data_IF_443212782419
#
_entry.id   IF_443212782419
#
_cell.length_a   1.000
_cell.length_b   1.000
_cell.length_c   1.000
_cell.angle_alpha   90.00
_cell.angle_beta   90.00
_cell.angle_gamma   90.00
#
_symmetry.space_group_name_H-M   'P 1'
#
loop_
_entity.id
_entity.type
_entity.pdbx_description
1 polymer ?
#
# COMPACT_ATOMS: atom_id res chain seq x y z
N UNK A 1 -20.46 16.43 -14.89
CA UNK A 1 -19.44 17.16 -13.67
C UNK A 1 -18.96 17.86 -13.84
N UNK A 2 -18.45 18.87 -12.80
CA UNK A 2 -16.68 19.49 -12.55
C UNK A 2 -16.33 18.82 -12.02
N UNK A 3 -14.88 19.18 -11.94
CA UNK A 3 -14.12 18.27 -10.47
C UNK A 3 -14.42 19.63 -9.23
N UNK A 4 -14.40 18.64 -8.20
CA UNK A 4 -14.70 19.34 -6.73
C UNK A 4 -13.35 20.53 -6.56
N UNK A 5 -13.42 21.23 -5.36
CA UNK A 5 -12.64 22.35 -5.38
C UNK A 5 -11.66 21.93 -4.01
N UNK A 6 -12.57 21.29 -3.21
CA UNK A 6 -12.27 21.33 -1.59
C UNK A 6 -12.55 19.72 -0.90
N UNK A 7 -12.02 19.57 0.17
CA UNK A 7 -12.21 18.30 0.80
C UNK A 7 -12.95 18.80 2.72
N UNK A 8 -14.09 19.00 2.39
CA UNK A 8 -14.48 20.18 3.66
C UNK A 8 -14.76 18.60 4.97
N UNK A 9 -14.17 19.21 5.90
CA UNK A 9 -14.44 18.60 7.21
C UNK A 9 -15.51 18.91 8.16
N UNK A 10 -16.52 18.40 8.39
CA UNK A 10 -17.55 19.44 9.40
C UNK A 10 -18.21 19.14 10.70
N UNK A 11 -17.68 20.02 11.51
CA UNK A 11 -18.10 19.23 12.95
C UNK A 11 -18.96 19.50 13.44
N UNK A 12 -19.54 18.13 13.97
CA UNK A 12 -21.23 17.21 14.50
C UNK A 12 -20.90 17.07 16.03
N UNK A 13 -22.38 17.02 16.80
CA UNK A 13 -21.96 16.27 17.81
C UNK A 13 -21.84 15.20 18.11
N UNK A 14 -21.73 14.38 16.76
CA UNK A 14 -21.07 12.61 16.53
C UNK A 14 -19.51 13.22 16.28
N UNK A 15 -18.81 13.88 16.20
CA UNK A 15 -17.67 13.99 15.74
C UNK A 15 -17.22 14.77 14.70
N UNK A 16 -16.07 14.64 13.89
CA UNK A 16 -15.86 15.61 13.00
C UNK A 16 -16.10 14.49 11.62
N UNK A 17 -16.57 14.89 10.92
CA UNK A 17 -17.21 14.12 9.54
C UNK A 17 -16.20 14.80 8.38
N UNK A 18 -15.86 14.23 7.42
CA UNK A 18 -15.59 14.29 6.20
C UNK A 18 -16.14 13.60 4.94
N UNK A 19 -16.04 13.94 4.32
CA UNK A 19 -17.07 12.96 3.09
C UNK A 19 -16.32 13.09 1.60
N UNK A 20 -15.94 12.08 1.31
CA UNK A 20 -15.75 11.37 -0.37
C UNK A 20 -16.55 10.90 -1.06
N UNK A 21 -16.58 10.53 -2.54
CA UNK A 21 -17.29 10.12 -3.75
C UNK A 21 -16.52 9.38 -4.28
N UNK A 22 -17.19 7.74 -3.72
CA UNK A 22 -17.21 6.68 -5.26
C UNK A 22 -15.63 6.34 -5.43
N UNK A 23 -15.62 6.78 -6.80
CA UNK A 23 -14.04 7.21 -7.15
C UNK A 23 -12.71 7.73 -6.39
N UNK A 24 -12.85 9.06 -5.51
CA UNK A 24 -12.04 9.10 -4.38
C UNK A 24 -11.50 8.55 -4.09
N UNK A 25 -12.04 7.47 -3.02
CA UNK A 25 -11.68 6.46 -2.37
C UNK A 25 -10.90 5.63 -3.14
N UNK A 26 -10.39 5.52 -4.61
CA UNK A 26 -9.09 4.91 -4.93
C UNK A 26 -8.07 5.64 -5.00
N UNK A 27 -8.34 6.96 -4.72
CA UNK A 27 -6.88 7.88 -4.34
C UNK A 27 -6.54 8.32 -3.02
N UNK A 28 -5.15 7.98 -2.30
CA UNK A 28 -5.08 7.89 -0.66
C UNK A 28 -4.87 9.28 -0.26
N UNK A 29 -4.81 9.86 -1.49
CA UNK A 29 -4.59 11.37 -0.87
C UNK A 29 -5.85 12.45 -0.68
N UNK A 30 -6.86 12.06 -1.23
CA UNK A 30 -8.28 12.81 -0.39
C UNK A 30 -8.74 12.21 0.65
N UNK A 31 -8.41 10.98 1.34
CA UNK A 31 -8.59 10.57 2.54
C UNK A 31 -7.57 10.81 3.32
N UNK A 32 -6.19 10.98 3.10
CA UNK A 32 -5.23 11.65 3.90
C UNK A 32 -5.54 13.13 4.02
N UNK A 33 -5.99 14.25 3.22
CA UNK A 33 -6.30 15.48 3.46
C UNK A 33 -7.26 15.61 4.17
N UNK A 34 -8.72 14.76 4.33
CA UNK A 34 -9.55 14.65 5.27
C UNK A 34 -9.46 14.34 6.28
N UNK A 35 -8.63 13.22 6.83
CA UNK A 35 -8.35 12.99 7.95
C UNK A 35 -7.25 13.79 8.39
N UNK A 36 -6.43 14.59 7.84
CA UNK A 36 -5.67 15.39 8.33
C UNK A 36 -5.68 16.67 8.24
N UNK A 37 -7.22 17.14 8.26
CA UNK A 37 -8.20 18.06 8.64
C UNK A 37 -8.55 17.62 9.72
N UNK A 38 -8.65 16.57 10.66
CA UNK A 38 -9.02 16.12 11.60
C UNK A 38 -10.57 15.21 11.95
N UNK A 39 -10.75 14.76 10.30
CA UNK A 39 -12.06 14.04 10.38
C UNK A 39 -11.70 12.65 11.03
N UNK A 40 -13.12 12.23 12.16
CA UNK A 40 -13.13 10.64 13.03
C UNK A 40 -14.06 10.13 12.22
N UNK A 41 -14.86 10.83 11.18
CA UNK A 41 -15.69 9.85 10.84
C UNK A 41 -15.45 10.19 8.84
N UNK A 42 -15.56 9.31 8.29
CA UNK A 42 -15.45 9.14 6.47
C UNK A 42 -16.87 8.94 5.98
N UNK A 43 -17.53 9.80 5.27
CA UNK A 43 -18.60 9.16 4.36
C UNK A 43 -18.11 9.01 3.39
N UNK A 44 -18.48 7.39 2.34
CA UNK A 44 -18.53 6.96 1.38
C UNK A 44 -19.50 7.16 0.69
N UNK A 45 -19.95 7.75 -0.46
CA UNK A 45 -21.51 7.76 -1.08
C UNK A 45 -20.64 7.35 -2.72
N UNK A 46 -21.45 5.74 -2.89
CA UNK A 46 -20.84 4.74 -4.19
C UNK A 46 -21.65 4.27 -4.66
N UNK A 47 -21.00 3.84 -6.14
CA UNK A 47 -21.80 3.25 -6.56
C UNK A 47 -20.79 2.10 -7.38
N UNK A 48 -20.07 1.33 -6.77
CA UNK A 48 -19.13 0.28 -7.24
C UNK A 48 -19.99 -0.44 -7.56
N UNK A 49 -19.41 -1.37 -9.30
CA UNK A 49 -19.95 -1.70 -10.01
C UNK A 49 -19.09 -2.95 -10.47
N UNK A 50 -19.48 -4.37 -10.01
CA UNK A 50 -18.90 -5.63 -9.88
C UNK A 50 -17.74 -6.18 -10.57
N UNK A 51 -16.59 -6.38 -10.27
CA UNK A 51 -15.56 -7.49 -11.01
C UNK A 51 -15.99 -8.62 -10.96
N UNK A 52 -16.57 -8.93 -10.10
CA UNK A 52 -17.19 -10.52 -9.84
C UNK A 52 -18.24 -11.14 -10.85
N UNK A 53 -18.70 -12.16 -10.77
CA UNK A 53 -19.57 -12.52 -11.89
C UNK A 53 -20.74 -13.28 -11.48
N UNK A 54 -20.94 -14.08 -10.21
CA UNK A 54 -21.44 -14.46 -9.01
C UNK A 54 -22.12 -13.61 -8.32
N UNK A 55 -24.01 -13.96 -8.33
CA UNK A 55 -24.55 -12.70 -7.60
C UNK A 55 -24.16 -12.86 -6.30
N UNK A 56 -24.22 -14.03 -5.58
CA UNK A 56 -23.32 -14.02 -4.16
C UNK A 56 -22.32 -13.58 -3.45
N UNK A 57 -21.41 -13.06 -4.94
CA UNK A 57 -19.86 -12.70 -4.51
C UNK A 57 -19.38 -11.81 -5.13
N UNK A 58 -20.12 -11.03 -5.56
CA UNK A 58 -20.24 -10.03 -6.42
C UNK A 58 -19.13 -8.68 -5.39
N UNK A 59 -18.37 -8.35 -6.19
CA UNK A 59 -17.01 -7.82 -5.71
C UNK A 59 -16.53 -6.80 -6.04
N UNK A 60 -15.94 -5.76 -5.40
CA UNK A 60 -15.24 -4.98 -6.16
C UNK A 60 -13.97 -4.28 -5.54
N UNK A 61 -12.57 -4.41 -6.02
CA UNK A 61 -11.61 -3.57 -4.94
C UNK A 61 -11.60 -2.55 -3.86
N UNK A 62 -12.63 -1.89 -4.37
CA UNK A 62 -12.92 -0.77 -3.36
C UNK A 62 -13.53 -1.22 -2.15
N UNK A 63 -14.19 -2.11 -2.10
CA UNK A 63 -14.87 -2.66 -0.76
C UNK A 63 -14.01 -3.80 -0.23
N UNK A 64 -13.18 -4.39 -1.21
CA UNK A 64 -11.89 -5.92 -0.46
C UNK A 64 -10.93 -4.97 -0.08
N UNK A 65 -10.55 -3.91 -0.47
CA UNK A 65 -9.19 -3.92 0.02
C UNK A 65 -8.80 -2.37 0.38
N UNK A 66 -9.42 -1.70 -1.40
CA UNK A 66 -8.90 -0.14 -0.97
C UNK A 66 -9.59 0.64 0.23
N UNK A 67 -11.01 0.55 0.38
CA UNK A 67 -11.49 1.19 1.51
C UNK A 67 -10.93 1.18 3.16
N UNK A 68 -10.81 -0.33 3.35
CA UNK A 68 -10.45 -1.05 4.72
C UNK A 68 -9.03 -0.58 4.65
N UNK A 69 -7.87 -0.39 4.03
CA UNK A 69 -6.78 0.23 3.83
C UNK A 69 -6.51 1.61 3.87
N UNK A 70 -7.82 2.59 3.07
CA UNK A 70 -7.67 3.96 4.01
C UNK A 70 -8.30 4.43 4.95
N UNK A 71 -9.56 3.07 5.31
CA UNK A 71 -9.31 3.10 7.16
C UNK A 71 -8.54 3.12 8.04
N UNK A 72 -7.74 1.84 7.97
CA UNK A 72 -6.25 1.69 8.77
C UNK A 72 -4.91 3.05 8.29
N UNK A 73 -4.90 3.00 7.12
CA UNK A 73 -3.55 4.25 7.02
C UNK A 73 -3.96 5.68 7.65
N UNK A 74 -5.42 5.98 7.88
CA UNK A 74 -5.48 6.97 8.59
C UNK A 74 -6.27 7.02 9.97
N UNK A 75 -6.18 6.22 10.28
CA UNK A 75 -7.09 5.22 11.57
C UNK A 75 -8.33 6.00 11.85
N UNK A 76 -9.40 6.07 11.19
CA UNK A 76 -10.53 6.58 10.96
C UNK A 76 -11.66 5.90 10.61
N UNK A 77 -12.98 6.14 11.41
CA UNK A 77 -14.03 5.44 10.55
C UNK A 77 -14.35 5.48 9.30
N UNK A 78 -14.73 4.49 8.31
CA UNK A 78 -15.23 4.57 6.87
C UNK A 78 -16.61 3.71 6.92
N UNK A 79 -17.62 4.58 6.76
CA UNK A 79 -18.80 4.16 6.19
C UNK A 79 -19.37 4.51 4.92
N UNK A 80 -19.29 3.61 4.29
CA UNK A 80 -20.15 2.99 2.89
C UNK A 80 -21.51 2.95 2.43
N UNK A 81 -21.98 3.48 1.60
CA UNK A 81 -23.39 3.13 1.15
C UNK A 81 -23.46 3.02 -0.64
N UNK A 82 -23.10 1.61 -0.71
CA UNK A 82 -23.73 1.29 -2.16
C UNK A 82 -24.80 0.99 -2.87
N UNK A 83 -24.85 1.05 -4.14
CA UNK A 83 -26.10 0.04 -4.77
C UNK A 83 -26.36 -1.05 -4.86
N UNK A 84 -26.87 -1.68 -5.01
CA UNK A 84 -27.13 -3.44 -5.39
C UNK A 84 -28.23 -3.11 -6.39
N UNK A 85 -28.35 -4.37 -7.55
CA UNK A 85 -28.81 -5.05 -8.24
C UNK A 85 -28.16 -4.33 -9.96
N UNK A 86 -28.93 -4.12 -10.79
CA UNK A 86 -28.68 -4.19 -11.92
C UNK A 86 -29.37 -2.80 -12.75
N UNK A 87 -28.51 -2.23 -13.48
CA UNK A 87 -28.86 -0.52 -13.72
C UNK A 87 -28.78 -0.72 -15.55
N UNK A 88 -29.86 -0.17 -16.18
CA UNK A 88 -30.10 0.25 -17.59
C UNK A 88 -29.58 -1.18 -18.11
N UNK A 89 -29.74 -2.32 -17.76
CA UNK A 89 -29.66 -3.81 -17.89
C UNK A 89 -28.20 -4.33 -18.29
N UNK A 90 -27.02 -3.22 -17.57
CA UNK A 90 -26.02 -3.33 -18.37
C UNK A 90 -24.79 -2.88 -17.20
N UNK A 91 -25.17 -2.35 -16.04
CA UNK A 91 -24.41 -2.28 -15.02
C UNK A 91 -25.06 -2.95 -13.82
N UNK A 92 -24.15 -3.76 -13.19
CA UNK A 92 -24.19 -4.88 -12.30
C UNK A 92 -23.91 -4.09 -10.73
N UNK A 93 -24.33 -3.49 -9.94
CA UNK A 93 -23.53 -2.98 -8.82
C UNK A 93 -23.29 -4.01 -7.78
N UNK A 94 -22.51 -4.24 -7.05
CA UNK A 94 -21.82 -5.63 -6.16
C UNK A 94 -22.51 -5.11 -4.82
N UNK A 95 -23.14 -4.43 -4.20
CA UNK A 95 -23.93 -4.35 -3.22
C UNK A 95 -22.71 -4.28 -1.76
N UNK A 96 -23.11 -4.45 -1.04
CA UNK A 96 -21.89 -4.48 0.42
C UNK A 96 -21.68 -3.12 0.67
N UNK A 97 -22.79 -2.80 1.03
CA UNK A 97 -22.57 -1.23 1.89
C UNK A 97 -22.18 -1.58 3.61
N UNK A 98 -20.85 -0.94 3.95
CA UNK A 98 -20.17 -1.41 5.24
C UNK A 98 -19.50 -0.36 5.80
N UNK A 99 -19.60 -0.84 6.72
CA UNK A 99 -18.91 0.26 8.26
C UNK A 99 -17.22 -0.81 8.48
N UNK A 100 -16.37 0.45 7.81
CA UNK A 100 -14.93 -0.08 8.48
C UNK A 100 -14.88 0.83 9.77
N UNK A 101 -13.46 -0.09 10.36
CA UNK A 101 -13.17 0.63 11.43
C UNK A 101 -11.37 1.20 11.13
N UNK A 102 -11.12 1.68 12.20
CA UNK A 102 -10.05 2.46 12.32
C UNK A 102 -8.61 1.20 12.12
N UNK A 103 -8.85 0.60 12.02
CA UNK A 103 -8.09 -0.60 12.04
C UNK A 103 -7.96 -1.55 10.44
N UNK A 104 -8.52 -1.08 10.07
CA UNK A 104 -8.67 -1.58 8.74
C UNK A 104 -9.88 -2.79 8.21
N UNK A 105 -10.48 -3.04 9.47
CA UNK A 105 -11.77 -4.61 9.37
C UNK A 105 -12.73 -4.09 9.31
N UNK A 106 -13.62 -5.04 8.34
CA UNK A 106 -14.79 -5.23 8.02
C UNK A 106 -15.65 -4.75 9.49
N UNK A 107 -16.18 -3.99 10.11
CA UNK A 107 -17.43 -4.01 11.18
C UNK A 107 -18.42 -4.98 10.94
N UNK A 108 -19.28 -4.48 9.49
CA UNK A 108 -20.45 -4.83 9.30
C UNK A 108 -20.55 -4.63 8.02
N UNK A 109 -21.12 -5.36 7.14
CA UNK A 109 -21.13 -5.40 5.71
C UNK A 109 -22.42 -6.18 5.20
N UNK A 110 -23.67 -5.02 4.07
CA UNK A 110 -24.26 -5.93 3.61
C UNK A 110 -24.64 -6.83 2.76
N UNK A 111 -25.82 -7.79 2.28
CA UNK A 111 -25.04 -8.18 1.17
C UNK A 111 -24.89 -7.73 -0.20
N UNK A 112 -24.56 -8.45 -1.26
CA UNK A 112 -23.78 -8.53 -2.31
C UNK A 112 -25.18 -8.08 -3.20
N UNK A 113 -26.17 -8.21 -2.89
CA UNK A 113 -27.43 -8.31 -4.12
C UNK A 113 -28.72 -8.21 -3.43
N UNK A 114 -28.97 -7.63 -2.21
CA UNK A 114 -30.13 -7.83 -1.56
C UNK A 114 -30.30 -5.67 -1.08
N UNK A 115 -31.55 -5.34 -1.01
CA UNK A 115 -31.39 -3.65 -0.37
C UNK A 115 -31.71 -4.53 1.35
N UNK A 116 -30.80 -3.26 1.86
CA UNK A 116 -30.87 -3.88 3.61
C UNK A 116 -30.14 -2.35 3.79
N UNK A 117 -30.76 -2.34 5.32
CA UNK A 117 -30.44 -1.69 6.24
C UNK A 117 -29.29 -1.81 7.21
N UNK A 118 -28.25 -1.26 7.10
CA UNK A 118 -27.31 -1.75 8.20
C UNK A 118 -27.32 -0.33 9.76
N UNK A 119 -26.90 -1.17 10.89
CA UNK A 119 -27.16 -0.50 12.21
C UNK A 119 -25.92 -1.44 12.64
N UNK A 120 -25.26 -0.08 12.94
CA UNK A 120 -23.84 -0.24 14.00
C UNK A 120 -23.59 0.84 14.61
N UNK A 121 -23.27 0.69 16.11
CA UNK A 121 -22.80 1.85 17.16
C UNK A 121 -21.42 2.26 16.72
N UNK A 122 -21.01 3.35 16.71
CA UNK A 122 -19.54 3.37 16.60
C UNK A 122 -18.84 4.12 17.78
N UNK A 123 -17.71 3.88 17.86
CA UNK A 123 -17.19 4.71 19.24
C UNK A 123 -16.01 5.48 18.42
N UNK A 124 -15.68 7.08 18.75
CA UNK A 124 -15.07 7.53 18.23
C UNK A 124 -13.41 7.15 18.80
N UNK A 125 -13.24 6.75 19.81
CA UNK A 125 -12.07 6.23 20.85
C UNK A 125 -11.03 5.81 19.36
N UNK A 126 -11.19 4.71 19.01
CA UNK A 126 -10.74 4.27 17.92
C UNK A 126 -9.84 5.19 17.00
N UNK A 127 -10.86 6.04 16.83
CA UNK A 127 -10.10 7.47 15.53
C UNK A 127 -9.29 8.44 16.39
N UNK A 128 -9.59 8.43 17.71
CA UNK A 128 -8.59 9.27 18.52
C UNK A 128 -6.61 9.33 17.91
N UNK A 129 -6.47 7.77 18.57
CA UNK A 129 -5.35 7.26 18.26
C UNK A 129 -5.44 6.74 17.21
N UNK A 130 -4.18 7.42 16.54
CA UNK A 130 -3.38 7.82 15.07
C UNK A 130 -2.19 6.39 14.85
N UNK A 131 -2.20 6.21 15.80
CA UNK A 131 -1.27 4.58 15.86
C UNK A 131 -1.42 3.16 15.55
N UNK A 132 -0.79 2.37 14.66
CA UNK A 132 -0.60 1.54 14.16
C UNK A 132 -0.62 0.10 15.50
N UNK A 133 0.68 0.68 15.94
CA UNK A 133 1.34 -0.03 16.67
C UNK A 133 2.36 0.32 17.67
N UNK A 134 3.09 0.24 18.62
CA UNK A 134 4.12 0.77 19.29
C UNK A 134 5.45 1.41 18.72
N UNK A 135 5.37 1.34 17.76
CA UNK A 135 6.41 1.88 16.68
C UNK A 135 5.87 2.82 15.67
N UNK A 136 4.74 2.72 15.13
CA UNK A 136 4.37 3.56 13.56
C UNK A 136 3.18 4.64 14.21
N UNK A 137 2.77 5.78 13.67
CA UNK A 137 1.74 6.36 13.89
C UNK A 137 1.78 7.11 12.94
N UNK A 138 0.10 7.24 11.92
CA UNK A 138 -0.04 7.42 10.59
C UNK A 138 0.41 8.87 10.15
N UNK A 139 0.09 9.82 11.53
CA UNK A 139 0.31 11.21 11.25
C UNK A 139 1.49 12.45 11.81
N UNK A 140 2.17 11.40 12.66
CA UNK A 140 3.39 12.23 13.58
C UNK A 140 4.95 11.62 12.76
N UNK A 141 4.41 10.31 12.18
CA UNK A 141 5.49 9.75 11.50
C UNK A 141 5.62 10.26 10.11
N UNK A 142 5.05 11.21 9.21
CA UNK A 142 5.12 11.40 8.22
C UNK A 142 6.59 12.10 7.98
N UNK A 143 6.64 12.31 6.64
CA UNK A 143 7.86 13.31 6.01
C UNK A 143 7.34 14.15 5.15
N UNK A 144 6.65 14.90 5.43
CA UNK A 144 5.82 15.97 4.07
C UNK A 144 6.91 16.71 3.46
N UNK A 145 8.24 17.08 3.86
CA UNK A 145 9.31 17.58 3.15
C UNK A 145 9.64 16.69 1.92
N UNK A 146 9.34 15.39 1.98
CA UNK A 146 10.08 14.16 1.30
C UNK A 146 8.77 14.24 0.04
N UNK A 147 7.03 14.64 0.01
CA UNK A 147 6.40 14.69 -0.51
C UNK A 147 6.18 15.35 -1.60
N UNK A 148 7.40 16.47 -2.31
CA UNK A 148 7.35 17.24 -2.88
C UNK A 148 6.38 16.91 -4.58
N UNK A 149 6.51 15.86 -4.66
CA UNK A 149 5.99 15.24 -6.06
C UNK A 149 4.55 15.11 -5.97
N UNK A 150 3.91 14.63 -5.23
CA UNK A 150 2.68 14.90 -4.67
C UNK A 150 1.55 16.02 -5.25
N UNK A 151 2.08 17.40 -5.35
CA UNK A 151 1.79 18.81 -5.35
C UNK A 151 2.38 18.98 -6.65
N UNK A 152 3.14 18.84 -7.40
CA UNK A 152 3.69 19.49 -8.34
C UNK A 152 2.70 18.74 -9.63
N UNK A 153 2.85 19.66 -10.74
CA UNK A 153 1.94 19.35 -11.67
C UNK A 153 2.29 18.18 -12.23
N UNK A 154 1.09 17.39 -12.67
CA UNK A 154 1.68 16.27 -13.12
C UNK A 154 2.31 16.17 -14.52
N UNK A 155 1.89 16.49 -15.41
CA UNK A 155 2.43 16.51 -16.78
C UNK A 155 3.87 17.29 -16.35
N UNK A 156 4.51 17.78 -15.34
CA UNK A 156 6.40 17.99 -15.33
C UNK A 156 6.90 16.64 -14.89
N UNK A 157 6.19 15.72 -14.35
CA UNK A 157 6.76 14.71 -13.20
C UNK A 157 7.07 13.39 -14.38
N UNK A 158 8.20 12.71 -14.23
CA UNK A 158 8.84 11.64 -15.07
C UNK A 158 7.88 10.66 -15.58
N UNK A 159 6.86 10.48 -14.35
CA UNK A 159 5.62 9.25 -15.14
C UNK A 159 4.75 9.77 -16.14
N UNK A 160 4.21 11.27 -16.57
CA UNK A 160 3.67 11.39 -17.45
C UNK A 160 4.26 11.38 -19.03
N UNK A 161 6.06 11.54 -19.06
CA UNK A 161 6.16 10.88 -20.40
C UNK A 161 7.09 9.24 -20.39
N UNK A 162 6.41 8.51 -19.36
CA UNK A 162 6.25 7.21 -19.75
C UNK A 162 5.04 6.46 -19.91
N UNK A 163 3.65 7.35 -19.40
CA UNK A 163 2.61 6.61 -19.97
C UNK A 163 2.65 7.30 -21.12
N UNK A 164 2.65 8.05 -22.04
CA UNK A 164 2.70 8.68 -23.46
C UNK A 164 3.82 7.68 -24.12
N UNK A 165 4.54 7.16 -24.02
CA UNK A 165 5.69 6.54 -24.16
C UNK A 165 5.15 5.34 -24.99
N UNK A 166 4.74 5.15 -26.41
CA UNK A 166 3.95 3.78 -26.98
C UNK A 166 5.06 2.57 -26.96
N UNK A 167 4.88 1.79 -26.10
CA UNK A 167 5.72 0.13 -25.66
C UNK A 167 6.13 -0.23 -27.06
N UNK A 168 7.42 -0.43 -27.82
CA UNK A 168 7.97 -1.03 -28.81
C UNK A 168 7.86 -2.51 -28.00
N UNK A 169 8.22 -3.46 -29.04
CA UNK A 169 8.24 -4.76 -28.60
C UNK A 169 9.37 -5.65 -27.99
N UNK A 170 10.44 -4.74 -27.94
CA UNK A 170 11.97 -4.86 -27.93
C UNK A 170 12.16 -4.60 -25.97
N UNK A 171 10.89 -4.44 -25.21
CA UNK A 171 11.78 -4.39 -23.35
C UNK A 171 11.69 -5.51 -23.20
N UNK A 172 12.61 -6.39 -22.68
CA UNK A 172 12.80 -7.87 -22.32
C UNK A 172 11.91 -7.48 -20.99
N UNK A 173 11.19 -8.47 -20.65
CA UNK A 173 10.58 -8.25 -19.26
C UNK A 173 11.41 -9.05 -18.26
N UNK A 174 11.28 -8.34 -17.31
CA UNK A 174 12.92 -9.25 -16.36
C UNK A 174 11.83 -9.94 -15.39
N UNK A 175 12.75 -10.98 -15.71
CA UNK A 175 12.33 -12.26 -14.84
C UNK A 175 13.03 -11.44 -13.22
N UNK A 176 11.99 -11.75 -12.18
CA UNK A 176 12.04 -11.00 -10.47
C UNK A 176 11.85 -12.40 -9.92
N UNK A 177 12.75 -12.52 -8.89
CA UNK A 177 12.72 -13.32 -8.07
C UNK A 177 12.46 -12.42 -6.54
N UNK A 178 11.87 -13.30 -5.52
CA UNK A 178 12.35 -13.14 -4.12
C UNK A 178 12.36 -14.06 -3.52
N UNK A 179 13.05 -13.95 -2.60
CA UNK A 179 13.72 -14.83 -2.12
C UNK A 179 13.33 -15.03 -0.47
N UNK A 180 12.76 -15.72 -0.20
CA UNK A 180 12.39 -16.48 1.17
C UNK A 180 13.59 -16.94 2.12
N UNK A 181 14.27 -16.69 3.41
CA UNK A 181 15.22 -17.46 3.93
C UNK A 181 15.18 -17.36 5.40
N UNK A 182 15.47 -18.44 6.15
CA UNK A 182 15.82 -17.92 7.90
C UNK A 182 17.55 -17.60 7.93
N UNK A 183 16.94 -16.71 8.81
CA UNK A 183 18.71 -15.88 9.50
C UNK A 183 19.05 -16.85 10.86
N UNK A 184 19.43 -17.78 10.89
CA UNK A 184 19.81 -18.51 12.09
C UNK A 184 21.25 -18.68 12.63
N UNK A 185 21.87 -18.40 11.73
CA UNK A 185 23.20 -18.49 11.52
C UNK A 185 24.68 -17.06 11.83
N UNK A 186 25.74 -17.47 11.30
CA UNK A 186 26.44 -16.24 11.34
C UNK A 186 26.96 -15.95 10.06
N UNK A 187 27.50 -14.76 9.39
CA UNK A 187 27.86 -13.84 8.23
C UNK A 187 27.96 -14.99 7.05
N UNK A 188 28.92 -15.52 7.30
CA UNK A 188 29.33 -17.18 6.58
C UNK A 188 28.61 -17.89 5.95
N UNK A 189 27.67 -18.45 6.67
CA UNK A 189 26.23 -18.82 6.24
C UNK A 189 25.35 -18.23 5.29
N UNK A 190 24.79 -16.91 5.76
CA UNK A 190 23.87 -15.94 5.22
C UNK A 190 24.99 -16.08 3.86
N UNK A 191 25.91 -15.50 3.78
CA UNK A 191 26.73 -15.17 2.23
C UNK A 191 26.29 -16.29 1.66
N UNK A 192 26.89 -17.72 1.96
CA UNK A 192 26.79 -19.22 1.52
C UNK A 192 25.15 -19.11 0.96
N UNK A 193 24.19 -18.27 1.80
CA UNK A 193 22.64 -18.62 1.30
C UNK A 193 22.53 -17.80 -0.15
N UNK A 194 23.14 -16.42 -0.04
CA UNK A 194 22.86 -15.14 -1.29
C UNK A 194 23.82 -15.92 -2.22
N UNK A 195 24.57 -16.23 -2.27
CA UNK A 195 25.59 -16.59 -3.35
C UNK A 195 24.80 -18.13 -3.83
N UNK A 196 24.60 -18.99 -2.91
CA UNK A 196 23.61 -20.11 -3.60
C UNK A 196 22.59 -19.91 -4.62
N UNK A 197 21.67 -18.70 -4.13
CA UNK A 197 20.56 -18.08 -4.47
C UNK A 197 20.60 -17.46 -5.82
N UNK A 198 21.83 -16.17 -5.82
CA UNK A 198 22.14 -15.60 -6.97
C UNK A 198 22.84 -17.11 -8.04
N UNK A 199 23.37 -18.10 -8.02
CA UNK A 199 24.09 -19.09 -8.93
C UNK A 199 22.74 -19.63 -9.74
N UNK A 200 21.82 -19.75 -8.58
CA UNK A 200 21.12 -20.84 -8.77
C UNK A 200 19.69 -19.97 -9.76
N UNK A 201 19.46 -18.56 -9.28
CA UNK A 201 18.67 -18.48 -9.68
C UNK A 201 19.11 -17.05 -11.50
N UNK A 202 20.52 -17.14 -11.30
CA UNK A 202 20.69 -16.60 -12.47
C UNK A 202 21.01 -17.83 -13.64
N UNK A 203 21.15 -18.98 -13.33
CA UNK A 203 20.87 -19.92 -14.10
C UNK A 203 19.57 -19.77 -14.87
N UNK A 204 18.52 -19.78 -14.39
CA UNK A 204 17.25 -19.78 -14.29
C UNK A 204 16.77 -18.13 -15.37
N UNK A 205 17.62 -17.68 -15.71
CA UNK A 205 17.73 -16.50 -16.26
C UNK A 205 16.91 -15.18 -15.60
N UNK A 206 16.99 -15.10 -14.56
CA UNK A 206 16.51 -14.43 -13.01
C UNK A 206 17.26 -13.06 -13.60
N UNK A 207 16.83 -12.02 -13.72
CA UNK A 207 17.30 -10.43 -13.92
C UNK A 207 17.06 -10.12 -12.27
N UNK A 208 16.45 -10.23 -11.96
CA UNK A 208 16.25 -9.13 -10.22
C UNK A 208 16.40 -10.27 -9.42
N UNK A 209 16.74 -9.88 -8.12
CA UNK A 209 16.82 -10.71 -7.26
C UNK A 209 16.55 -10.46 -5.41
N UNK A 210 15.78 -10.19 -4.93
CA UNK A 210 15.26 -9.30 -3.90
C UNK A 210 15.32 -10.39 -2.69
N UNK A 211 16.45 -10.13 -1.59
CA UNK A 211 16.82 -10.60 -0.71
C UNK A 211 15.71 -10.06 0.46
N UNK A 212 15.36 -10.97 1.95
CA UNK A 212 14.47 -10.56 2.65
C UNK A 212 15.35 -9.59 3.55
N UNK A 213 14.77 -9.01 4.06
CA UNK A 213 16.06 -7.62 5.33
C UNK A 213 16.76 -8.91 6.82
N UNK A 214 17.93 -8.93 6.77
CA UNK A 214 18.49 -9.51 8.05
C UNK A 214 18.51 -8.66 9.24
N UNK A 215 18.03 -9.30 9.98
CA UNK A 215 18.17 -8.61 11.76
C UNK A 215 19.14 -9.01 12.41
N UNK A 216 20.45 -9.13 12.08
CA UNK A 216 21.41 -9.22 12.55
C UNK A 216 23.07 -8.11 11.90
N UNK A 217 23.20 -7.75 13.14
CA UNK A 217 24.65 -6.54 13.17
C UNK A 217 25.90 -7.52 12.23
N UNK A 218 26.61 -7.38 11.03
CA UNK A 218 27.47 -7.95 10.09
C UNK A 218 28.72 -8.01 11.04
N UNK A 219 29.81 -8.64 11.17
CA UNK A 219 31.04 -8.37 11.92
C UNK A 219 32.39 -7.86 10.95
N UNK A 220 31.91 -8.37 9.69
CA UNK A 220 32.66 -7.52 8.30
C UNK A 220 31.65 -6.25 7.72
N UNK A 221 32.23 -4.95 7.71
CA UNK A 221 31.76 -3.76 6.79
C UNK A 221 30.63 -4.10 6.13
N UNK A 222 30.07 -3.15 5.75
CA UNK A 222 28.70 -3.31 4.88
C UNK A 222 29.49 -3.55 3.35
N UNK A 223 30.44 -2.68 3.18
CA UNK A 223 31.55 -2.75 2.60
C UNK A 223 32.06 -3.75 1.74
N UNK A 224 32.27 -4.58 2.43
CA UNK A 224 33.00 -5.60 2.04
C UNK A 224 32.08 -7.14 1.51
N UNK A 225 30.91 -6.45 2.19
CA UNK A 225 29.64 -7.72 1.87
C UNK A 225 29.21 -7.07 0.31
N UNK A 226 29.06 -5.92 0.41
CA UNK A 226 28.82 -5.34 -1.03
C UNK A 226 30.07 -5.62 -2.30
N UNK A 227 31.05 -5.66 -2.16
CA UNK A 227 32.18 -5.63 -2.15
C UNK A 227 32.18 -7.22 -3.28
N UNK A 228 31.64 -8.26 -2.41
CA UNK A 228 31.32 -9.51 -2.51
C UNK A 228 30.38 -10.19 -3.60
N UNK A 229 29.13 -9.41 -2.80
CA UNK A 229 27.96 -9.48 -4.20
C UNK A 229 28.48 -9.23 -5.24
N UNK A 230 28.53 -7.82 -5.18
CA UNK A 230 29.68 -7.60 -6.87
C UNK A 230 30.72 -8.04 -7.54
N UNK A 231 31.27 -8.82 -6.78
CA UNK A 231 31.91 -9.82 -7.55
C UNK A 231 31.24 -11.00 -7.80
N UNK A 232 30.34 -11.79 -7.58
CA UNK A 232 29.33 -12.86 -7.95
C UNK A 232 28.58 -12.06 -9.52
N UNK A 233 27.68 -11.26 -8.96
CA UNK A 233 27.44 -10.04 -10.30
C UNK A 233 27.75 -10.04 -11.25
N UNK A 234 29.38 -9.65 -11.18
CA UNK A 234 30.25 -8.75 -11.95
C UNK A 234 29.82 -9.21 -13.79
N UNK A 235 29.41 -10.25 -14.01
CA UNK A 235 29.81 -11.03 -15.12
C UNK A 235 27.95 -11.61 -15.36
N UNK A 236 26.72 -10.84 -14.38
CA UNK A 236 25.84 -11.54 -14.47
C UNK A 236 25.02 -10.57 -14.68
N UNK A 237 24.36 -10.59 -16.03
CA UNK A 237 23.33 -9.34 -16.22
C UNK A 237 21.67 -9.62 -14.86
N UNK A 238 22.10 -9.63 -13.85
CA UNK A 238 21.54 -9.91 -12.41
C UNK A 238 21.63 -8.55 -11.44
N UNK A 239 20.58 -8.34 -11.23
CA UNK A 239 20.69 -7.04 -9.99
C UNK A 239 20.09 -7.58 -8.85
N UNK A 240 20.81 -7.48 -7.82
CA UNK A 240 20.78 -7.84 -6.23
C UNK A 240 20.02 -6.76 -5.24
N UNK A 241 18.98 -6.90 -4.83
CA UNK A 241 18.29 -5.67 -3.87
C UNK A 241 18.57 -6.67 -2.18
N UNK A 242 19.26 -5.81 -1.58
CA UNK A 242 19.93 -6.54 0.01
C UNK A 242 19.99 -5.33 0.77
N UNK A 243 19.17 -5.76 1.84
CA UNK A 243 19.32 -4.44 3.42
C UNK A 243 20.66 -4.96 3.91
N UNK A 244 21.11 -4.13 4.48
CA UNK A 244 22.03 -4.80 6.37
C UNK A 244 21.60 -3.75 6.80
N UNK A 245 22.44 -3.97 8.47
CA UNK A 245 22.47 -3.17 9.46
C UNK A 245 23.82 -2.78 9.67
N UNK A 246 24.04 -1.23 10.17
CA UNK A 246 25.13 -0.82 10.49
C UNK A 246 24.78 -0.25 11.97
N UNK A 247 26.44 -0.30 12.53
CA UNK A 247 26.16 0.40 13.73
C UNK A 247 26.98 1.91 13.58
N UNK A 248 27.20 2.87 13.91
CA UNK A 248 27.37 4.20 14.22
C UNK A 248 27.25 4.91 15.06
N UNK A 249 28.32 4.83 16.44
CA UNK A 249 28.16 5.19 17.38
C UNK A 249 27.11 4.16 18.69
N UNK A 250 26.19 5.20 18.93
CA UNK A 250 25.18 3.97 20.05
C UNK A 250 23.68 3.87 19.05
N UNK A 251 23.73 4.23 17.72
CA UNK A 251 22.61 4.22 16.60
C UNK A 251 22.88 3.00 15.45
N UNK A 252 21.58 2.76 15.62
CA UNK A 252 22.12 1.97 13.95
C UNK A 252 20.98 2.35 12.85
N UNK A 253 21.46 1.90 11.57
CA UNK A 253 21.25 2.42 10.25
C UNK A 253 20.84 1.15 9.24
N UNK A 254 19.43 0.93 9.14
CA UNK A 254 19.45 0.10 8.08
C UNK A 254 19.50 0.57 6.93
N UNK A 255 20.22 -0.25 5.88
CA UNK A 255 20.38 0.28 4.38
C UNK A 255 19.73 -0.64 3.05
N UNK A 256 19.29 -0.44 2.34
CA UNK A 256 19.15 -1.02 1.21
C UNK A 256 19.67 -0.71 0.00
N UNK A 257 21.02 -1.49 -0.47
CA UNK A 257 21.64 -1.51 -1.76
C UNK A 257 20.71 -2.09 -2.95
N UNK A 258 21.21 -1.67 -3.88
CA UNK A 258 20.52 -2.12 -5.71
C UNK A 258 22.47 -2.40 -6.27
N UNK A 259 22.60 -3.76 -5.76
CA UNK A 259 23.94 -4.21 -6.38
C UNK A 259 23.80 -4.78 -7.72
#
# INVERSE_FOLDING_TARGET
FYAGEQYPVIETEFGKIGMFICADGRLPEIVRCLSLQGADILLDLTNWVTSGFEKETLTNPQVEYMIPTRALENRVWIIAANKVGMEASTILYCGKSAVFTPDGEVAKIASSSQEEILFYEISLKGAIDKSIDRQINTIDDRRPELYSELVQPTNTLPIYSIMKKKTGLKTPNPLTAVVQMEFKDNFKKYFQKIEFFINNLWEQETNIIIFPECDFIFPESGDDIIHKVKQITKNRKVLCAITLIEKAGESYYKTTFLI
#
